data_IF_136683203412
#
_entry.id   IF_136683203412
#
_cell.length_a   1.000
_cell.length_b   1.000
_cell.length_c   1.000
_cell.angle_alpha   90.00
_cell.angle_beta   90.00
_cell.angle_gamma   90.00
#
_symmetry.space_group_name_H-M   'P 1'
#
loop_
_entity.id
_entity.type
_entity.pdbx_description
1 polymer ?
#
# COMPACT_ATOMS: atom_id res chain seq x y z
N UNK A 1 -8.18 13.47 14.55
CA UNK A 1 -9.36 12.24 13.80
C UNK A 1 -8.52 12.04 12.44
N UNK A 2 -6.96 11.97 12.36
CA UNK A 2 -6.06 11.86 11.02
C UNK A 2 -6.22 10.43 10.23
N UNK A 3 -7.21 10.07 10.06
CA UNK A 3 -7.73 8.66 9.22
C UNK A 3 -8.12 8.55 7.84
N UNK A 4 -8.10 9.82 7.39
CA UNK A 4 -8.77 10.05 5.22
C UNK A 4 -7.61 8.83 4.85
N UNK A 5 -6.38 9.30 5.13
CA UNK A 5 -5.49 8.68 3.77
C UNK A 5 -5.20 7.39 3.61
N UNK A 6 -5.26 6.55 4.87
CA UNK A 6 -5.07 5.31 4.85
C UNK A 6 -6.28 4.66 4.28
N UNK A 7 -7.01 4.86 4.62
CA UNK A 7 -8.53 4.21 4.04
C UNK A 7 -8.55 4.36 2.28
N UNK A 8 -8.58 5.36 1.93
CA UNK A 8 -8.48 6.01 0.64
C UNK A 8 -6.79 5.15 0.01
N UNK A 9 -5.93 5.12 0.35
CA UNK A 9 -4.90 4.37 -0.34
C UNK A 9 -5.30 2.81 -0.17
N UNK A 10 -5.78 2.19 0.87
CA UNK A 10 -6.14 1.16 0.81
C UNK A 10 -7.48 0.89 -0.72
N UNK A 11 -8.46 1.34 -0.42
CA UNK A 11 -9.46 1.63 -1.87
C UNK A 11 -8.52 1.91 -3.16
N UNK A 12 -7.34 2.63 -3.28
CA UNK A 12 -6.54 2.86 -4.59
C UNK A 12 -6.31 1.37 -4.47
N UNK A 13 -5.44 0.68 -3.61
CA UNK A 13 -4.89 -0.84 -3.48
C UNK A 13 -5.46 -1.72 -4.47
N UNK A 14 -6.77 -1.61 -3.83
CA UNK A 14 -7.95 -2.80 -4.30
C UNK A 14 -8.41 -2.64 -5.54
N UNK A 15 -9.02 -1.14 -6.12
CA UNK A 15 -9.67 -0.80 -7.23
C UNK A 15 -9.05 -0.67 -8.15
N UNK A 16 -7.86 0.36 -7.84
CA UNK A 16 -6.88 1.15 -9.25
C UNK A 16 -6.19 -0.05 -9.58
N UNK A 17 -5.39 -1.03 -8.69
CA UNK A 17 -4.38 -1.68 -8.63
C UNK A 17 -4.57 -3.25 -8.79
N UNK A 18 -5.89 -3.67 -8.39
CA UNK A 18 -6.24 -4.67 -8.61
C UNK A 18 -5.37 -5.79 -7.38
N UNK A 19 -4.80 -5.07 -6.34
CA UNK A 19 -4.44 -5.52 -5.36
C UNK A 19 -5.14 -6.45 -3.99
N UNK A 20 -5.08 -7.72 -3.99
CA UNK A 20 -6.11 -8.63 -3.10
C UNK A 20 -5.78 -8.20 -2.03
N UNK A 21 -6.94 -8.25 -1.55
CA UNK A 21 -7.10 -7.65 0.49
C UNK A 21 -6.42 -8.23 1.02
N UNK A 22 -6.00 -9.80 0.94
CA UNK A 22 -4.60 -10.97 1.76
C UNK A 22 -3.62 -10.14 1.59
N UNK A 23 -3.51 -10.05 0.82
CA UNK A 23 -1.72 -9.10 0.47
C UNK A 23 -2.11 -7.81 0.99
N UNK A 24 -2.56 -6.82 1.12
CA UNK A 24 -2.68 -5.90 1.93
C UNK A 24 -2.68 -6.36 3.43
N UNK A 25 -3.55 -7.07 3.99
CA UNK A 25 -3.57 -7.56 5.06
C UNK A 25 -2.19 -8.19 5.87
N UNK A 26 -1.64 -9.15 5.21
CA UNK A 26 -0.36 -9.55 5.05
C UNK A 26 1.03 -8.36 5.00
N UNK A 27 0.71 -7.55 4.59
CA UNK A 27 1.83 -5.90 4.39
C UNK A 27 0.97 -5.69 5.98
N UNK A 28 0.31 -5.18 6.33
CA UNK A 28 -0.20 -4.37 7.27
C UNK A 28 0.24 -4.95 8.62
N UNK A 29 0.23 -6.71 8.82
CA UNK A 29 0.81 -7.29 10.36
C UNK A 29 1.99 -6.70 10.19
N UNK A 30 3.23 -6.41 9.28
CA UNK A 30 4.60 -6.44 9.19
C UNK A 30 5.09 -4.60 9.00
N UNK A 31 3.94 -3.86 9.14
CA UNK A 31 3.66 -2.34 9.29
C UNK A 31 3.83 -1.90 10.93
N UNK A 32 3.13 -2.85 11.86
CA UNK A 32 3.19 -2.83 13.60
C UNK A 32 4.98 -3.10 14.01
N UNK A 33 5.75 -4.03 13.13
CA UNK A 33 7.13 -4.43 13.74
C UNK A 33 7.96 -3.44 12.71
N UNK A 34 8.13 -2.97 11.57
CA UNK A 34 8.89 -2.42 10.77
C UNK A 34 8.01 -0.89 10.41
N UNK A 35 8.87 0.01 10.87
CA UNK A 35 8.19 1.59 10.82
C UNK A 35 8.43 1.74 9.26
N UNK A 36 8.32 1.04 8.37
CA UNK A 36 8.64 1.70 6.82
C UNK A 36 7.31 1.20 6.47
N UNK A 37 7.08 2.62 5.33
CA UNK A 37 5.43 2.54 4.79
C UNK A 37 4.95 1.18 3.70
N UNK A 38 4.08 1.53 4.13
CA UNK A 38 3.32 -0.41 3.51
C UNK A 38 3.85 0.02 1.72
N UNK A 39 4.05 0.85 1.27
CA UNK A 39 4.10 0.29 -0.44
C UNK A 39 5.40 -0.22 -0.18
N UNK A 40 6.90 0.05 0.33
CA UNK A 40 7.73 -0.69 0.39
C UNK A 40 7.42 -1.89 0.92
N UNK A 41 6.57 -2.52 2.01
CA UNK A 41 6.82 -3.54 2.28
C UNK A 41 5.65 -4.70 1.35
N UNK A 42 4.86 -3.55 0.33
CA UNK A 42 4.18 -4.70 -0.52
C UNK A 42 5.26 -5.10 -1.59
N UNK A 43 5.99 -4.30 -1.76
CA UNK A 43 7.23 -4.50 -2.55
C UNK A 43 8.19 -5.58 -2.32
N UNK A 44 8.74 -5.27 -1.42
CA UNK A 44 9.84 -6.25 -0.48
C UNK A 44 8.91 -7.46 -0.75
N UNK A 45 8.21 -7.93 -0.10
CA UNK A 45 7.31 -9.29 -0.01
C UNK A 45 6.89 -9.86 -1.71
N UNK A 46 7.48 -8.96 -2.54
CA UNK A 46 6.80 -9.10 -4.42
C UNK A 46 5.28 -9.35 -4.21
N UNK A 47 4.60 -8.24 -3.25
CA UNK A 47 3.12 -8.43 -3.70
C UNK A 47 2.82 -7.40 -4.51
N UNK A 48 3.15 -6.25 -5.37
CA UNK A 48 3.55 -5.63 -6.46
C UNK A 48 4.77 -5.55 -7.26
N UNK A 49 4.68 -5.21 -8.26
CA UNK A 49 5.69 -4.43 -9.07
C UNK A 49 6.27 -3.28 -8.93
N UNK A 50 7.50 -3.27 -9.45
CA UNK A 50 7.62 -1.99 -8.87
C UNK A 50 7.35 -0.51 -10.00
N UNK A 51 6.93 -1.26 -11.23
CA UNK A 51 6.25 -0.15 -11.63
C UNK A 51 4.46 0.58 -10.91
N UNK A 52 3.99 -0.47 -10.16
CA UNK A 52 2.78 -0.58 -9.01
C UNK A 52 3.26 -0.01 -8.10
N UNK A 53 4.52 0.07 -7.33
CA UNK A 53 5.28 1.07 -6.26
C UNK A 53 4.99 2.65 -6.74
N UNK A 54 5.97 2.71 -7.82
CA UNK A 54 5.91 3.99 -8.64
C UNK A 54 4.45 4.50 -9.02
N UNK A 55 3.47 3.90 -9.06
CA UNK A 55 2.19 4.53 -9.16
C UNK A 55 1.34 4.55 -7.85
N UNK A 56 1.91 4.22 -6.91
CA UNK A 56 1.15 4.55 -5.44
C UNK A 56 2.06 5.61 -4.78
N UNK A 57 3.41 6.02 -4.68
CA UNK A 57 4.18 7.00 -4.77
C UNK A 57 3.40 8.18 -5.58
N UNK A 58 3.09 8.01 -6.72
CA UNK A 58 2.49 9.19 -7.46
C UNK A 58 1.28 9.41 -6.57
N UNK A 59 0.53 8.47 -6.74
CA UNK A 59 -0.92 9.18 -5.86
C UNK A 59 -0.97 9.14 -4.46
N UNK A 60 0.02 8.96 -4.13
CA UNK A 60 0.20 9.40 -2.50
C UNK A 60 0.83 11.28 -2.39
N UNK A 61 1.44 11.38 -2.86
CA UNK A 61 1.73 12.67 -3.67
C UNK A 61 1.09 13.67 -4.34
N UNK A 62 -0.09 13.07 -4.77
CA UNK A 62 -1.34 13.63 -4.90
C UNK A 62 -2.74 14.25 -3.91
N UNK A 63 -2.26 12.79 -3.32
CA UNK A 63 -3.34 12.75 -2.70
C UNK A 63 -3.76 13.45 -1.27
#
# INVERSE_FOLDING_TARGET
MNQPIQIKLIQFLQEELAIPANSIVLAMRHLQQDSDPLPMILWQYGLITLQQLDKIFDWLETA
#
